data_IF_927335907839
#
_entry.id   IF_927335907839
#
_cell.length_a   1.000
_cell.length_b   1.000
_cell.length_c   1.000
_cell.angle_alpha   90.00
_cell.angle_beta   90.00
_cell.angle_gamma   90.00
#
_symmetry.space_group_name_H-M   'P 1'
#
loop_
_entity.id
_entity.type
_entity.pdbx_description
1 polymer ?
#
# COMPACT_ATOMS: atom_id res chain seq x y z
N UNK A 1 -2.85 7.47 -15.87
CA UNK A 1 -3.31 6.41 -15.07
C UNK A 1 -3.74 7.40 -13.45
N UNK A 2 -5.35 7.78 -13.12
CA UNK A 2 -5.34 8.89 -12.25
C UNK A 2 -5.26 7.85 -10.93
N UNK A 3 -4.24 8.19 -10.14
CA UNK A 3 -4.07 7.72 -8.34
C UNK A 3 -5.78 8.22 -8.02
N UNK A 4 -6.58 6.83 -7.85
CA UNK A 4 -7.76 6.98 -7.05
C UNK A 4 -6.99 7.11 -5.17
N UNK A 5 -6.53 8.43 -5.34
CA UNK A 5 -5.83 8.35 -3.42
C UNK A 5 -6.70 8.24 -3.14
N UNK A 6 -6.55 6.84 -2.33
CA UNK A 6 -7.39 5.91 -0.73
C UNK A 6 -6.95 6.90 0.37
N UNK A 7 -7.68 7.36 1.04
CA UNK A 7 -7.64 8.33 2.12
C UNK A 7 -7.07 7.72 3.10
N UNK A 8 -6.48 7.62 3.97
CA UNK A 8 -6.24 6.99 5.32
C UNK A 8 -7.15 7.49 6.23
N UNK A 9 -7.82 7.22 7.46
CA UNK A 9 -8.42 7.02 8.67
C UNK A 9 -7.32 7.58 9.83
N UNK A 10 -7.52 8.51 10.61
CA UNK A 10 -6.57 9.05 11.67
C UNK A 10 -6.40 7.67 12.49
N UNK A 11 -7.40 6.83 12.59
CA UNK A 11 -7.55 6.00 13.65
C UNK A 11 -6.48 4.79 13.20
N UNK A 12 -6.41 4.62 11.63
CA UNK A 12 -5.11 3.82 11.38
C UNK A 12 -4.13 4.36 11.69
N UNK A 13 -3.89 5.68 11.21
CA UNK A 13 -2.21 6.41 11.13
C UNK A 13 -1.78 6.57 13.07
N UNK A 14 -2.73 6.31 13.70
CA UNK A 14 -2.63 6.92 15.31
C UNK A 14 -2.49 4.76 16.32
N UNK A 15 -2.75 3.89 14.88
CA UNK A 15 -2.60 2.73 15.71
C UNK A 15 -1.54 2.24 14.82
N UNK A 16 -0.66 2.71 13.64
CA UNK A 16 0.34 2.39 13.52
C UNK A 16 1.40 3.48 14.56
N UNK A 17 1.18 4.51 14.79
CA UNK A 17 2.13 5.26 15.67
C UNK A 17 2.33 4.48 16.85
N UNK A 18 1.48 3.44 17.42
CA UNK A 18 1.50 3.03 18.87
C UNK A 18 2.27 1.39 18.37
N UNK A 19 2.78 1.17 17.72
CA UNK A 19 3.31 0.26 16.91
C UNK A 19 4.83 0.45 16.59
N UNK A 20 5.44 1.64 16.90
CA UNK A 20 6.75 2.71 16.61
C UNK A 20 6.84 2.27 17.72
N UNK A 21 8.66 2.29 18.32
CA UNK A 21 9.47 2.16 19.17
C UNK A 21 8.91 4.14 19.83
N UNK A 22 9.27 4.20 20.74
CA UNK A 22 9.62 5.35 21.37
C UNK A 22 10.64 6.48 20.74
N UNK A 23 11.25 6.32 20.15
CA UNK A 23 12.10 6.95 19.53
C UNK A 23 12.36 6.11 18.15
N UNK A 24 11.77 6.76 16.71
CA UNK A 24 12.19 6.39 15.78
C UNK A 24 11.78 7.36 14.74
N UNK A 25 12.81 7.11 13.29
CA UNK A 25 13.13 8.27 12.54
C UNK A 25 11.92 9.04 11.29
N UNK A 26 11.62 9.81 11.41
CA UNK A 26 10.47 10.65 10.73
C UNK A 26 10.15 10.04 8.92
N UNK A 27 11.51 9.67 8.60
CA UNK A 27 11.18 8.70 7.10
C UNK A 27 10.40 7.32 7.49
N UNK A 28 11.11 6.35 9.02
CA UNK A 28 10.05 5.59 9.14
C UNK A 28 9.06 5.54 9.19
N UNK A 29 8.54 6.77 10.00
CA UNK A 29 6.68 6.85 10.11
C UNK A 29 6.02 7.48 8.59
N UNK A 30 6.91 7.96 7.99
CA UNK A 30 6.67 8.22 6.47
C UNK A 30 6.33 6.90 5.36
N UNK A 31 7.43 5.90 5.71
CA UNK A 31 7.49 4.94 4.72
C UNK A 31 6.12 3.81 5.39
N UNK A 32 5.66 3.84 6.68
CA UNK A 32 4.89 2.91 7.08
C UNK A 32 3.55 3.64 6.63
N UNK A 33 3.55 5.14 6.42
CA UNK A 33 2.16 5.41 6.67
C UNK A 33 1.93 5.15 4.47
N UNK A 34 2.61 5.67 3.89
CA UNK A 34 2.68 4.93 2.58
C UNK A 34 2.34 3.38 2.42
N UNK A 35 3.02 2.93 2.61
CA UNK A 35 2.82 1.31 2.91
C UNK A 35 0.60 0.62 3.37
N UNK A 36 0.84 1.11 4.97
CA UNK A 36 -0.30 1.29 5.04
C UNK A 36 -1.43 1.89 3.48
N UNK A 37 -1.38 2.85 3.26
CA UNK A 37 -2.02 3.75 2.19
C UNK A 37 -2.39 2.39 0.95
N UNK A 38 -1.07 2.54 0.32
CA UNK A 38 -1.00 0.84 -0.23
C UNK A 38 -1.82 -0.18 -0.22
N UNK A 39 -1.72 -0.59 0.77
CA UNK A 39 -2.67 -1.99 1.37
C UNK A 39 -4.29 -1.73 1.64
N UNK A 40 -4.34 -0.45 1.77
CA UNK A 40 -6.09 0.33 1.72
C UNK A 40 -6.30 -0.16 0.68
N UNK A 41 -5.84 0.46 -0.25
CA UNK A 41 -5.75 0.71 -2.35
C UNK A 41 -6.16 -0.69 -2.80
N UNK A 42 -4.92 -1.88 -2.56
CA UNK A 42 -5.07 -3.34 -2.80
C UNK A 42 -6.37 -3.59 -2.61
N UNK A 43 -6.46 -3.70 -1.29
CA UNK A 43 -7.77 -4.34 -0.29
C UNK A 43 -9.17 -3.86 -1.24
N UNK A 44 -9.85 -2.28 -1.55
CA UNK A 44 -10.12 -1.67 -2.33
C UNK A 44 -10.40 -2.37 -3.91
N UNK A 45 -9.08 -2.14 -4.45
CA UNK A 45 -8.77 -2.95 -5.90
C UNK A 45 -9.75 -4.68 -5.78
N UNK A 46 -8.96 -5.78 -4.71
CA UNK A 46 -9.31 -6.93 -4.63
C UNK A 46 -11.02 -6.64 -4.14
N UNK A 47 -11.69 -5.52 -3.47
CA UNK A 47 -13.02 -6.10 -3.17
C UNK A 47 -13.90 -5.64 -4.73
N UNK A 48 -13.33 -4.51 -5.55
CA UNK A 48 -13.41 -4.15 -6.99
C UNK A 48 -13.48 -4.85 -8.22
N UNK A 49 -12.78 -6.32 -8.13
CA UNK A 49 -12.43 -7.08 -9.08
C UNK A 49 -11.54 -6.77 -10.01
N UNK A 50 -10.67 -5.66 -9.66
CA UNK A 50 -9.65 -4.94 -10.01
C UNK A 50 -8.26 -5.87 -9.48
N UNK A 51 -8.07 -7.24 -10.31
CA UNK A 51 -7.03 -7.72 -9.43
C UNK A 51 -6.69 -9.01 -10.99
N UNK A 52 -5.04 -8.88 -10.90
CA UNK A 52 -4.78 -9.74 -12.05
C UNK A 52 -4.52 -11.32 -11.73
N UNK A 53 -5.30 -12.24 -12.64
CA UNK A 53 -4.87 -13.55 -12.40
C UNK A 53 -3.54 -13.87 -12.19
N UNK A 54 -3.31 -15.05 -12.31
CA UNK A 54 -1.75 -16.15 -11.62
C UNK A 54 -0.49 -15.64 -12.91
N UNK A 55 -1.37 -15.66 -14.28
CA UNK A 55 -0.83 -15.75 -15.17
C UNK A 55 -0.89 -14.44 -15.56
N UNK A 56 -1.70 -13.74 -15.74
CA UNK A 56 -1.57 -12.04 -15.78
C UNK A 56 -0.71 -11.17 -14.79
N UNK A 57 -0.53 -11.48 -14.01
CA UNK A 57 0.67 -11.21 -12.85
C UNK A 57 2.30 -11.46 -13.25
N UNK A 58 2.56 -13.19 -13.81
CA UNK A 58 3.59 -13.41 -13.83
C UNK A 58 3.63 -12.65 -15.52
N UNK A 59 2.82 -12.18 -16.48
CA UNK A 59 3.36 -11.68 -17.59
C UNK A 59 3.56 -9.93 -17.11
N UNK A 60 2.77 -9.50 -16.41
CA UNK A 60 2.85 -8.14 -15.38
C UNK A 60 5.03 -8.00 -14.85
N UNK A 61 4.87 -8.82 -14.00
CA UNK A 61 6.28 -8.57 -13.79
C UNK A 61 7.30 -8.99 -14.86
N UNK A 62 7.11 -10.43 -15.55
CA UNK A 62 8.38 -9.63 -17.10
C UNK A 62 8.03 -8.83 -17.32
N UNK A 63 7.61 -7.92 -17.62
CA UNK A 63 7.39 -6.93 -18.81
C UNK A 63 7.73 -5.28 -18.22
N UNK A 64 7.35 -5.23 -16.40
CA UNK A 64 7.80 -4.19 -15.33
C UNK A 64 9.02 -4.41 -14.65
N UNK A 65 9.37 -5.43 -14.83
CA UNK A 65 10.76 -5.57 -13.55
C UNK A 65 11.71 -6.55 -13.99
N UNK A 66 11.83 -7.10 -15.14
CA UNK A 66 12.56 -7.71 -15.60
C UNK A 66 14.00 -7.42 -16.78
N UNK A 67 13.98 -6.47 -16.54
CA UNK A 67 14.74 -5.15 -17.24
C UNK A 67 16.50 -5.05 -16.42
#
# INVERSE_FOLDING_TARGET
>A
MASKQGTLTKKAVLRSLKELPERFDADELIERIVLLQKVEEGLADAKAGRVFTLDQMRAHIQRKWSR
#
